data_IF_175650846479
#
_entry.id   IF_175650846479
#
_cell.length_a   1.000
_cell.length_b   1.000
_cell.length_c   1.000
_cell.angle_alpha   90.00
_cell.angle_beta   90.00
_cell.angle_gamma   90.00
#
_symmetry.space_group_name_H-M   'P 1'
#
loop_
_entity.id
_entity.type
_entity.pdbx_description
1 polymer ?
#
# COMPACT_ATOMS: atom_id res chain seq x y z
N UNK A 1 -8.65 7.60 -45.88
CA UNK A 1 -7.56 8.01 -45.39
C UNK A 1 -8.54 9.28 -44.13
N UNK A 2 -9.65 9.76 -44.02
CA UNK A 2 -10.19 10.61 -43.32
C UNK A 2 -10.66 9.37 -41.99
N UNK A 3 -10.98 8.14 -41.94
CA UNK A 3 -10.98 7.17 -40.76
C UNK A 3 -9.60 6.53 -40.18
N UNK A 4 -8.91 6.82 -41.14
CA UNK A 4 -7.57 6.52 -40.20
C UNK A 4 -6.76 8.06 -39.31
N UNK A 5 -6.87 8.94 -39.98
CA UNK A 5 -6.90 10.05 -39.38
C UNK A 5 -7.83 10.66 -37.76
N UNK A 6 -9.18 10.17 -37.67
CA UNK A 6 -9.68 10.39 -36.93
C UNK A 6 -9.52 8.83 -35.89
N UNK A 7 -8.96 7.82 -36.24
CA UNK A 7 -8.34 6.98 -35.19
C UNK A 7 -6.91 7.23 -34.55
N UNK A 8 -6.30 8.15 -35.27
CA UNK A 8 -4.81 8.94 -35.05
C UNK A 8 -5.16 10.42 -33.77
N UNK A 9 -6.17 10.76 -34.00
CA UNK A 9 -6.80 11.90 -33.67
C UNK A 9 -7.33 11.51 -32.05
N UNK A 10 -8.09 10.59 -32.04
CA UNK A 10 -8.72 9.61 -31.24
C UNK A 10 -7.88 8.77 -30.41
N UNK A 11 -6.34 8.55 -30.86
CA UNK A 11 -5.36 8.07 -30.25
C UNK A 11 -4.35 9.05 -29.44
N UNK A 12 -4.54 10.23 -29.72
CA UNK A 12 -3.94 11.54 -29.52
C UNK A 12 -4.61 12.37 -28.21
N UNK A 13 -5.66 11.97 -27.86
CA UNK A 13 -6.97 12.31 -26.91
C UNK A 13 -6.59 11.58 -25.23
N UNK A 14 -6.14 10.90 -25.79
CA UNK A 14 -5.53 9.58 -24.72
C UNK A 14 -4.22 10.52 -23.73
N UNK A 15 -4.44 11.41 -24.01
CA UNK A 15 -3.77 12.32 -22.52
C UNK A 15 -3.89 11.71 -21.16
N UNK A 16 -3.41 10.88 -20.37
CA UNK A 16 -3.21 10.18 -19.31
C UNK A 16 -4.20 10.87 -18.10
N UNK A 17 -5.43 10.49 -18.05
CA UNK A 17 -6.15 10.73 -16.83
C UNK A 17 -5.32 10.65 -15.71
N UNK A 18 -4.39 11.90 -14.98
CA UNK A 18 -4.07 11.59 -13.74
C UNK A 18 -5.39 12.12 -12.76
N UNK A 19 -5.28 11.04 -11.95
CA UNK A 19 -6.18 11.21 -10.84
C UNK A 19 -6.06 12.41 -9.88
N UNK A 20 -6.41 13.31 -9.34
CA UNK A 20 -6.39 14.07 -8.43
C UNK A 20 -5.36 13.68 -7.27
N UNK A 21 -4.37 13.21 -7.34
CA UNK A 21 -3.10 12.56 -6.80
C UNK A 21 -1.86 13.16 -6.48
N UNK A 22 -2.40 14.08 -5.02
CA UNK A 22 -1.42 14.66 -3.87
C UNK A 22 -0.88 13.20 -3.32
N UNK A 23 0.95 13.49 -3.55
CA UNK A 23 1.49 12.60 -3.29
C UNK A 23 1.98 12.90 -1.78
N UNK A 24 2.24 12.16 -0.59
CA UNK A 24 2.52 12.75 0.63
C UNK A 24 3.45 11.34 1.31
N UNK A 25 4.30 12.54 1.95
CA UNK A 25 5.37 11.89 3.22
C UNK A 25 5.41 12.20 4.27
N UNK A 26 4.98 10.74 5.40
CA UNK A 26 5.13 11.51 6.62
C UNK A 26 6.48 11.30 7.26
N UNK A 27 7.01 12.19 8.37
CA UNK A 27 7.80 12.40 9.06
C UNK A 27 7.57 11.95 10.68
N UNK A 28 8.09 11.26 11.06
CA UNK A 28 7.40 10.65 12.70
C UNK A 28 8.75 11.20 13.64
N UNK A 29 9.63 11.21 13.55
CA UNK A 29 10.57 11.47 14.17
C UNK A 29 10.54 12.74 15.27
N UNK A 30 11.02 12.00 16.52
CA UNK A 30 11.15 12.88 17.69
C UNK A 30 11.93 14.43 17.51
N UNK A 31 12.95 14.55 16.78
CA UNK A 31 13.63 15.80 16.28
C UNK A 31 13.29 16.46 14.85
N UNK A 32 12.72 15.45 13.70
CA UNK A 32 12.03 16.13 12.75
C UNK A 32 10.76 15.05 12.17
N UNK A 33 9.99 16.35 12.35
CA UNK A 33 8.54 15.66 11.97
C UNK A 33 7.77 16.70 10.97
N UNK A 34 7.17 16.07 10.60
CA UNK A 34 6.26 16.71 9.70
C UNK A 34 5.93 15.80 8.31
N UNK A 35 4.42 16.43 7.67
CA UNK A 35 3.88 15.89 6.46
C UNK A 35 4.69 16.62 5.16
N UNK A 36 5.15 16.28 4.27
CA UNK A 36 5.96 16.73 2.85
C UNK A 36 4.54 16.43 1.74
N UNK A 37 3.72 17.22 1.46
CA UNK A 37 2.96 17.03 0.24
C UNK A 37 3.59 17.70 -0.89
N UNK A 38 2.88 16.73 -2.44
CA UNK A 38 4.05 16.86 -3.57
C UNK A 38 2.48 16.84 -4.23
N UNK A 39 2.43 17.86 -5.03
CA UNK A 39 1.15 18.28 -6.27
C UNK A 39 1.89 18.24 -7.32
N UNK A 40 0.93 19.15 -8.23
CA UNK A 40 1.01 20.18 -9.47
C UNK A 40 0.46 21.59 -8.63
N UNK A 41 1.43 22.41 -9.79
CA UNK A 41 0.55 23.68 -9.74
C UNK A 41 0.11 23.66 -11.14
N UNK A 42 -0.62 24.90 -11.12
CA UNK A 42 -1.47 25.59 -12.71
C UNK A 42 -0.28 25.13 -13.71
N UNK A 43 0.64 25.64 -13.79
CA UNK A 43 1.49 25.27 -14.75
C UNK A 43 1.65 23.85 -14.82
N UNK A 44 1.29 22.71 -14.48
CA UNK A 44 1.56 21.25 -14.26
C UNK A 44 3.12 21.21 -13.77
N UNK A 45 4.05 22.05 -13.19
CA UNK A 45 5.05 21.32 -12.37
C UNK A 45 4.86 21.37 -10.93
N UNK A 46 5.78 20.28 -10.67
CA UNK A 46 5.40 19.56 -9.17
C UNK A 46 5.90 20.30 -8.04
N UNK A 47 4.93 20.70 -7.35
CA UNK A 47 5.09 21.87 -6.01
C UNK A 47 4.66 20.51 -5.04
N UNK A 48 5.73 21.29 -3.84
CA UNK A 48 6.29 20.69 -2.66
C UNK A 48 5.49 21.68 -1.67
N UNK A 49 4.90 21.27 -0.60
CA UNK A 49 4.69 21.54 0.50
C UNK A 49 4.52 21.02 1.46
N UNK A 50 5.21 21.49 2.69
CA UNK A 50 6.18 21.02 4.01
C UNK A 50 5.50 21.61 5.41
N UNK A 51 4.99 20.97 6.27
CA UNK A 51 4.07 21.65 7.20
C UNK A 51 5.10 21.36 8.62
N UNK A 52 6.16 20.79 8.49
CA UNK A 52 7.01 20.54 9.41
C UNK A 52 7.82 22.46 10.10
N UNK A 53 8.42 22.18 11.28
CA UNK A 53 9.35 22.97 11.62
C UNK A 53 10.74 23.32 11.15
N UNK A 54 11.75 22.38 10.58
CA UNK A 54 12.55 22.12 10.84
C UNK A 54 13.23 22.43 8.96
N UNK A 55 13.67 23.35 8.81
CA UNK A 55 14.57 23.41 7.35
C UNK A 55 15.09 22.18 7.18
N UNK A 56 14.95 21.63 5.66
CA UNK A 56 15.49 20.51 5.08
C UNK A 56 15.79 20.84 3.65
N UNK A 57 16.13 19.62 3.17
CA UNK A 57 16.26 19.16 1.63
C UNK A 57 15.88 17.75 1.70
N UNK A 58 14.74 17.75 0.68
CA UNK A 58 13.92 16.46 0.10
C UNK A 58 14.74 15.89 -1.31
N UNK A 59 15.16 14.79 -1.23
CA UNK A 59 15.79 13.99 -1.66
C UNK A 59 15.26 12.80 -1.68
N UNK A 60 14.92 12.16 -3.32
CA UNK A 60 14.03 11.09 -3.35
C UNK A 60 15.74 9.73 -3.81
N UNK A 61 15.18 8.65 -3.55
CA UNK A 61 16.06 7.84 -3.68
C UNK A 61 15.65 6.69 -4.48
N UNK A 62 16.00 5.81 -5.17
CA UNK A 62 15.95 4.81 -5.71
C UNK A 62 15.57 3.10 -5.11
N UNK A 63 14.88 3.49 -3.90
CA UNK A 63 14.25 2.61 -3.01
C UNK A 63 13.07 2.68 -2.45
N UNK A 64 12.52 2.12 -2.33
CA UNK A 64 11.20 1.56 -1.32
C UNK A 64 11.35 1.29 -0.05
N UNK A 65 12.39 0.62 0.17
CA UNK A 65 12.80 0.44 1.96
C UNK A 65 13.42 0.87 2.56
N UNK A 66 12.76 1.52 3.70
CA UNK A 66 13.03 1.95 4.78
C UNK A 66 14.53 1.61 5.63
N UNK A 67 14.89 0.50 5.99
CA UNK A 67 16.09 -0.42 5.68
C UNK A 67 17.39 -0.64 4.96
N UNK A 68 17.28 0.61 3.89
CA UNK A 68 17.70 0.21 3.20
C UNK A 68 19.08 1.58 3.51
N UNK A 69 20.86 1.17 3.06
CA UNK A 69 21.26 2.10 3.46
C UNK A 69 21.24 3.53 1.82
N UNK A 70 21.35 4.48 2.37
CA UNK A 70 21.48 5.52 1.08
C UNK A 70 22.64 5.92 1.03
N UNK A 71 22.77 6.58 -0.11
CA UNK A 71 24.20 7.32 -0.51
C UNK A 71 23.98 7.81 -1.86
N UNK A 72 25.20 8.45 -2.78
CA UNK A 72 25.37 9.23 -3.79
C UNK A 72 24.52 8.13 -4.81
N UNK A 73 24.88 6.84 -4.94
CA UNK A 73 24.47 5.95 -6.26
C UNK A 73 23.05 5.78 -6.48
N UNK A 74 22.32 5.99 -4.73
CA UNK A 74 20.77 5.70 -4.63
C UNK A 74 20.32 6.81 -5.00
N UNK A 75 20.17 7.94 -5.45
CA UNK A 75 19.51 8.96 -5.63
C UNK A 75 19.07 8.78 -7.06
N UNK A 76 17.95 9.05 -7.70
CA UNK A 76 17.22 9.28 -8.56
C UNK A 76 17.52 9.86 -9.52
N UNK A 77 18.37 9.29 -10.72
CA UNK A 77 18.95 10.38 -11.63
C UNK A 77 20.40 10.46 -11.41
N UNK A 78 21.02 9.86 -10.53
CA UNK A 78 22.34 10.50 -9.92
C UNK A 78 23.32 10.94 -11.28
N UNK A 79 23.60 11.91 -11.26
CA UNK A 79 24.73 12.72 -11.26
C UNK A 79 25.69 13.37 -10.05
N UNK A 80 26.88 13.23 -10.26
CA UNK A 80 28.05 13.58 -9.16
C UNK A 80 27.58 14.86 -8.39
N UNK A 81 26.82 15.70 -9.29
CA UNK A 81 26.49 17.21 -8.11
C UNK A 81 24.62 16.98 -8.86
N UNK A 82 24.15 17.51 -7.63
CA UNK A 82 22.65 17.61 -7.63
C UNK A 82 22.29 19.39 -7.70
N UNK A 83 20.90 19.74 -8.36
CA UNK A 83 20.69 20.52 -9.00
C UNK A 83 19.12 19.87 -8.65
N UNK A 84 18.09 21.27 -9.21
CA UNK A 84 16.93 21.25 -9.10
C UNK A 84 16.25 20.55 -10.66
N UNK A 85 17.17 21.36 -11.74
CA UNK A 85 16.68 20.77 -12.77
C UNK A 85 16.74 19.86 -13.58
N UNK A 86 18.58 19.11 -13.21
CA UNK A 86 19.12 18.26 -13.85
C UNK A 86 19.11 16.72 -13.16
N UNK A 87 18.74 16.67 -11.68
CA UNK A 87 18.45 15.42 -10.87
C UNK A 87 17.27 15.01 -10.93
N UNK A 88 16.47 14.19 -10.88
CA UNK A 88 15.37 13.65 -10.74
C UNK A 88 15.20 13.26 -8.80
N UNK A 89 16.25 13.20 -8.55
CA UNK A 89 15.84 12.69 -7.33
C UNK A 89 16.05 13.95 -6.55
N UNK A 90 16.67 15.11 -7.10
CA UNK A 90 16.69 16.37 -6.24
C UNK A 90 15.36 17.12 -6.17
N UNK A 91 14.69 17.19 -5.04
CA UNK A 91 12.92 17.54 -4.85
C UNK A 91 13.02 19.30 -4.96
N UNK A 92 13.26 19.55 -3.54
CA UNK A 92 13.56 21.00 -3.19
C UNK A 92 14.27 20.69 -1.80
N UNK A 93 14.66 22.42 -1.73
CA UNK A 93 15.11 22.80 -0.13
C UNK A 93 13.40 23.44 0.07
N UNK A 94 13.15 23.37 1.29
CA UNK A 94 12.23 24.25 1.97
C UNK A 94 13.03 24.54 3.53
N UNK A 95 12.56 26.59 3.33
CA UNK A 95 12.60 26.75 4.86
C UNK A 95 11.81 26.35 6.00
N UNK A 96 12.13 26.32 7.24
CA UNK A 96 11.47 25.98 8.13
C UNK A 96 9.78 26.74 8.10
N UNK A 97 9.46 27.86 6.95
CA UNK A 97 8.30 28.06 7.28
C UNK A 97 7.11 26.82 6.06
N UNK A 98 6.14 27.00 6.11
CA UNK A 98 5.12 26.41 5.67
C UNK A 98 4.89 27.45 4.08
N UNK A 99 5.62 26.88 3.14
CA UNK A 99 6.00 27.40 1.82
C UNK A 99 5.95 26.41 0.78
N UNK A 100 5.11 26.94 -0.37
CA UNK A 100 5.33 25.83 -1.21
C UNK A 100 6.44 26.23 -1.97
N UNK A 101 7.10 25.44 -2.44
CA UNK A 101 8.17 25.33 -3.11
C UNK A 101 8.52 24.68 -4.89
N UNK A 102 8.28 25.41 -5.60
CA UNK A 102 8.82 24.35 -6.95
C UNK A 102 9.56 24.36 -7.09
N UNK A 103 9.65 22.25 -7.08
CA UNK A 103 10.81 21.81 -7.55
C UNK A 103 11.76 21.65 -8.68
N UNK A 104 11.16 22.22 -9.73
CA UNK A 104 11.60 22.18 -10.74
C UNK A 104 11.09 22.62 -12.12
N UNK A 105 12.15 23.22 -12.93
CA UNK A 105 11.45 23.80 -14.21
C UNK A 105 11.31 23.05 -15.14
N UNK A 106 12.21 21.19 -15.36
CA UNK A 106 11.68 20.14 -16.08
C UNK A 106 10.59 19.26 -15.44
N UNK A 107 9.04 19.87 -15.79
CA UNK A 107 8.07 19.23 -15.95
C UNK A 107 7.77 17.66 -16.26
N UNK A 108 8.70 16.88 -16.93
CA UNK A 108 9.05 15.56 -17.39
C UNK A 108 10.19 14.96 -16.32
N UNK A 109 10.84 15.34 -15.81
CA UNK A 109 11.72 15.10 -15.08
C UNK A 109 11.59 14.45 -13.68
N UNK A 110 10.28 15.21 -13.14
CA UNK A 110 10.21 14.72 -11.77
C UNK A 110 8.49 14.84 -12.02
N UNK A 111 8.03 13.64 -11.39
CA UNK A 111 6.24 13.39 -11.73
C UNK A 111 5.38 12.16 -10.51
N UNK A 112 4.58 12.54 -9.95
CA UNK A 112 4.14 11.59 -9.02
C UNK A 112 3.14 10.54 -9.74
N UNK A 113 3.47 10.85 -11.43
CA UNK A 113 2.19 10.06 -12.14
C UNK A 113 3.30 9.26 -13.35
N UNK A 114 2.65 8.57 -14.33
CA UNK A 114 3.69 7.67 -15.08
C UNK A 114 4.98 6.96 -14.86
N UNK A 115 5.60 6.84 -15.80
CA UNK A 115 6.65 6.13 -16.14
C UNK A 115 8.21 6.73 -14.66
N UNK A 116 7.79 8.28 -14.85
CA UNK A 116 9.04 8.58 -13.98
C UNK A 116 8.27 9.13 -12.55
N UNK A 117 7.09 8.34 -12.04
CA UNK A 117 6.52 9.14 -10.68
C UNK A 117 7.46 8.42 -9.70
N UNK A 118 7.76 9.27 -8.68
CA UNK A 118 7.95 9.50 -7.49
C UNK A 118 7.59 8.73 -6.44
N UNK A 119 6.29 7.63 -6.77
CA UNK A 119 5.20 7.16 -5.43
C UNK A 119 6.26 5.82 -5.60
N UNK A 120 5.93 5.76 -4.11
CA UNK A 120 6.81 3.88 -3.67
C UNK A 120 8.24 4.07 -3.51
N UNK A 121 8.81 5.66 -3.70
CA UNK A 121 10.28 5.98 -3.37
C UNK A 121 10.40 6.41 -1.88
N UNK A 122 11.68 5.88 -1.27
CA UNK A 122 12.14 6.34 -0.27
C UNK A 122 12.96 8.32 -1.05
N UNK A 123 11.83 9.32 0.35
CA UNK A 123 12.27 10.68 0.30
C UNK A 123 13.06 10.57 1.97
N UNK A 124 14.36 10.90 1.57
CA UNK A 124 14.71 11.42 2.55
C UNK A 124 14.85 13.07 2.82
N UNK A 125 15.10 13.30 3.92
CA UNK A 125 15.67 14.78 4.62
C UNK A 125 16.83 15.03 5.16
N UNK A 126 17.51 15.69 4.77
CA UNK A 126 18.93 15.71 4.66
C UNK A 126 18.94 17.78 5.29
N UNK A 127 19.40 17.61 6.64
CA UNK A 127 20.17 19.17 7.69
C UNK A 127 20.46 20.21 6.45
N UNK A 128 21.31 20.14 5.23
CA UNK A 128 21.87 20.96 5.09
C UNK A 128 20.98 21.72 3.81
N UNK A 129 20.93 22.85 3.94
CA UNK A 129 19.51 23.35 2.92
C UNK A 129 20.51 24.68 2.17
N UNK A 130 21.01 24.28 1.03
CA UNK A 130 21.26 25.49 0.18
C UNK A 130 20.71 26.17 -0.02
N UNK A 131 21.07 27.31 -0.81
CA UNK A 131 19.66 28.10 -1.69
C UNK A 131 19.13 27.44 -2.56
N UNK A 132 18.17 27.57 -3.08
CA UNK A 132 17.28 27.11 -3.94
C UNK A 132 18.05 27.14 -5.38
N UNK A 133 18.39 25.62 -5.96
CA UNK A 133 18.46 25.39 -7.22
C UNK A 133 20.29 25.44 -7.14
N UNK A 134 20.31 26.24 -5.71
CA UNK A 134 22.54 25.40 -5.54
C UNK A 134 22.99 24.14 -5.75
N UNK A 135 24.17 24.04 -6.90
CA UNK A 135 24.73 22.69 -7.07
C UNK A 135 25.35 22.31 -5.59
N UNK A 136 24.66 20.69 -5.33
CA UNK A 136 24.99 20.28 -4.18
C UNK A 136 25.74 19.07 -4.19
N UNK A 137 26.75 18.58 -3.88
CA UNK A 137 27.43 17.08 -3.63
C UNK A 137 26.56 16.46 -3.08
N UNK A 138 26.76 15.11 -2.72
CA UNK A 138 25.42 14.47 -1.37
C UNK A 138 26.39 14.30 -0.41
N UNK A 139 27.57 14.50 -0.08
CA UNK A 139 28.45 14.91 0.76
C UNK A 139 28.04 16.27 1.51
N UNK A 140 27.61 17.04 0.79
CA UNK A 140 27.08 18.99 1.10
C UNK A 140 25.75 18.22 1.19
N UNK A 141 25.17 17.19 1.40
CA UNK A 141 23.75 17.78 2.04
C UNK A 141 23.68 17.65 3.73
N UNK A 142 24.32 16.95 4.26
CA UNK A 142 24.76 16.53 6.01
C UNK A 142 23.90 15.70 5.95
N UNK A 143 23.48 15.89 7.52
CA UNK A 143 23.11 15.11 8.51
C UNK A 143 21.72 14.46 7.68
N UNK A 144 21.17 13.19 8.06
CA UNK A 144 19.65 12.79 7.31
C UNK A 144 18.98 12.77 8.78
N UNK A 145 18.18 13.71 8.20
CA UNK A 145 17.12 13.97 9.64
C UNK A 145 16.16 13.23 9.58
N UNK A 146 15.85 12.41 8.47
CA UNK A 146 14.28 11.45 8.46
C UNK A 146 14.20 10.92 7.49
N UNK A 147 13.48 9.40 6.94
CA UNK A 147 13.20 9.21 5.34
C UNK A 147 11.52 8.89 5.84
N UNK A 148 10.90 8.74 4.33
CA UNK A 148 9.61 8.02 4.41
C UNK A 148 9.60 7.32 3.07
N UNK A 149 8.50 6.74 2.77
CA UNK A 149 7.89 6.03 1.61
C UNK A 149 6.83 7.13 1.17
N UNK A 150 7.01 7.60 -0.28
CA UNK A 150 6.28 8.58 -0.55
C UNK A 150 4.92 7.82 -0.97
N UNK A 151 3.72 8.10 -0.39
CA UNK A 151 2.09 7.40 -0.58
C UNK A 151 1.42 8.70 -1.64
N UNK A 152 0.24 7.83 -1.65
CA UNK A 152 -0.83 8.42 -2.30
C UNK A 152 -1.50 9.11 -0.81
N UNK A 153 -2.16 10.63 -0.83
CA UNK A 153 -2.35 11.64 0.00
C UNK A 153 -3.94 10.98 0.02
N UNK A 154 -4.67 11.09 1.25
CA UNK A 154 -5.89 11.10 1.39
C UNK A 154 -6.67 12.60 1.42
N UNK A 155 -7.40 13.15 0.42
CA UNK A 155 -7.20 14.79 0.63
C UNK A 155 -8.66 15.09 0.80
N UNK A 156 -9.46 13.86 1.07
CA UNK A 156 -11.18 13.74 1.68
C UNK A 156 -11.12 14.42 3.62
N UNK A 157 -10.15 13.34 3.87
CA UNK A 157 -9.82 13.28 5.31
C UNK A 157 -10.15 14.95 5.52
N UNK A 158 -10.77 15.04 6.65
CA UNK A 158 -10.64 16.22 7.50
C UNK A 158 -9.71 16.74 8.17
N UNK A 159 -8.61 15.92 7.99
CA UNK A 159 -7.33 15.69 9.06
C UNK A 159 -6.44 16.07 8.08
N UNK A 160 -6.56 16.31 6.86
CA UNK A 160 -5.57 17.06 5.74
C UNK A 160 -5.22 18.52 6.85
N UNK A 161 -4.26 18.83 6.83
CA UNK A 161 -4.40 20.33 7.11
C UNK A 161 -4.34 21.15 6.10
N UNK A 162 -5.07 22.32 6.19
CA UNK A 162 -5.03 23.11 4.85
C UNK A 162 -3.88 23.32 4.37
N UNK A 163 -4.12 22.38 3.13
CA UNK A 163 -2.89 22.68 2.11
C UNK A 163 -3.33 23.82 1.59
N UNK A 164 -2.29 24.28 0.84
CA UNK A 164 -2.28 25.91 0.18
C UNK A 164 -3.22 25.96 -0.96
N UNK A 165 -4.08 27.19 -0.84
CA UNK A 165 -4.60 27.18 -2.49
C UNK A 165 -3.94 27.44 -3.44
N UNK A 166 -4.53 26.35 -4.77
CA UNK A 166 -3.64 26.66 -5.87
C UNK A 166 -2.85 25.18 -5.68
N UNK A 167 -2.41 24.74 -4.54
CA UNK A 167 -1.87 23.07 -4.66
C UNK A 167 -2.58 22.35 -5.26
N UNK A 168 -3.73 21.93 -5.82
CA UNK A 168 -4.79 20.99 -6.89
C UNK A 168 -4.82 21.52 -7.95
N UNK A 169 -4.76 23.20 -8.38
CA UNK A 169 -5.54 23.50 -9.38
C UNK A 169 -5.69 23.35 -10.71
N UNK A 170 -4.73 22.53 -11.47
CA UNK A 170 -4.90 22.27 -12.24
C UNK A 170 -4.28 19.96 -12.95
N UNK A 171 -5.46 19.58 -12.55
CA UNK A 171 -5.73 18.33 -13.17
C UNK A 171 -6.84 18.15 -13.81
N UNK A 172 -7.49 17.75 -14.51
CA UNK A 172 -8.83 17.80 -14.89
C UNK A 172 -9.06 16.43 -14.48
N UNK A 173 -10.17 16.55 -13.29
CA UNK A 173 -10.37 14.78 -12.47
C UNK A 173 -10.93 13.97 -13.59
N UNK A 174 -10.33 12.88 -13.44
CA UNK A 174 -11.68 11.85 -14.52
C UNK A 174 -12.27 10.97 -12.24
N UNK A 175 -13.26 11.12 -12.28
CA UNK A 175 -14.20 11.00 -11.01
C UNK A 175 -14.80 9.46 -11.51
N UNK A 176 -14.49 8.87 -12.43
CA UNK A 176 -14.86 7.46 -13.08
C UNK A 176 -13.90 6.06 -13.01
N UNK A 177 -12.83 6.22 -12.23
CA UNK A 177 -12.05 5.71 -11.54
C UNK A 177 -12.02 5.31 -10.20
N UNK A 178 -13.69 5.05 -9.55
CA UNK A 178 -13.07 4.71 -7.97
C UNK A 178 -12.28 3.86 -7.79
N UNK A 179 -11.39 4.32 -6.83
CA UNK A 179 -10.41 3.23 -6.27
C UNK A 179 -9.51 2.64 -7.51
N UNK A 180 -9.28 2.76 -8.45
CA UNK A 180 -8.83 1.88 -9.35
C UNK A 180 -7.47 2.94 -9.88
N UNK A 181 -6.76 3.60 -8.69
CA UNK A 181 -5.78 4.74 -8.75
C UNK A 181 -4.59 3.73 -9.25
N UNK A 182 -4.17 4.02 -10.27
CA UNK A 182 -3.62 3.85 -11.11
C UNK A 182 -1.97 4.37 -10.62
N UNK A 183 -1.36 4.00 -9.28
CA UNK A 183 -0.24 4.35 -9.30
C UNK A 183 0.73 3.49 -10.57
N UNK A 184 1.42 4.48 -11.34
CA UNK A 184 1.41 3.90 -12.32
C UNK A 184 2.96 2.58 -12.07
N UNK A 185 2.98 1.77 -13.11
CA UNK A 185 3.89 0.70 -13.25
C UNK A 185 4.57 1.05 -13.91
N UNK A 186 5.81 1.55 -13.90
CA UNK A 186 6.92 1.18 -15.42
C UNK A 186 7.45 -0.05 -15.43
N UNK A 187 6.74 -0.74 -16.24
CA UNK A 187 7.14 -1.85 -16.98
C UNK A 187 8.54 -1.92 -17.35
N UNK A 188 9.17 -1.10 -17.54
CA UNK A 188 10.78 -1.13 -17.61
C UNK A 188 11.24 -1.29 -16.65
N UNK A 189 10.96 -1.00 -15.49
CA UNK A 189 11.56 -1.10 -14.18
C UNK A 189 11.05 -3.09 -13.63
N UNK A 190 11.07 -3.83 -14.00
CA UNK A 190 10.64 -4.85 -13.74
C UNK A 190 10.09 -4.93 -12.41
N UNK A 191 9.66 -4.40 -11.54
CA UNK A 191 9.03 -3.96 -9.79
C UNK A 191 8.41 -5.30 -9.42
N UNK A 192 8.85 -6.25 -9.31
CA UNK A 192 8.18 -7.81 -9.15
C UNK A 192 7.94 -7.48 -7.37
N UNK A 193 8.60 -6.49 -6.29
CA UNK A 193 8.24 -6.74 -5.07
C UNK A 193 8.38 -5.53 -4.64
N UNK A 194 7.47 -5.43 -3.54
CA UNK A 194 7.56 -4.27 -2.81
C UNK A 194 7.49 -4.80 -1.21
N UNK A 195 7.90 -3.53 -0.62
CA UNK A 195 8.40 -3.58 0.79
C UNK A 195 7.34 -2.90 1.85
N UNK A 196 7.11 -2.91 2.83
CA UNK A 196 6.84 -2.09 3.98
C UNK A 196 7.02 -2.26 5.03
N UNK A 197 7.48 -1.19 5.60
CA UNK A 197 8.23 -1.42 7.34
C UNK A 197 7.22 -0.79 7.92
N UNK A 198 6.44 -1.61 8.82
CA UNK A 198 5.28 -0.64 9.58
C UNK A 198 6.24 -0.02 11.13
N UNK A 199 5.15 0.56 11.20
CA UNK A 199 5.25 1.88 12.22
C UNK A 199 3.96 1.60 13.30
N UNK A 200 4.07 1.53 14.70
CA UNK A 200 3.19 2.00 15.36
C UNK A 200 2.34 2.68 15.35
N UNK A 201 1.40 3.18 15.43
CA UNK A 201 0.26 3.78 15.51
C UNK A 201 0.27 4.36 16.87
N UNK A 202 -0.45 5.37 17.51
CA UNK A 202 -0.70 6.05 18.98
C UNK A 202 -2.00 5.15 19.73
N UNK A 203 -2.40 4.24 18.54
CA UNK A 203 -3.76 3.08 18.61
C UNK A 203 -2.89 2.09 19.50
N UNK A 204 -1.42 2.07 19.23
CA UNK A 204 -0.73 0.68 19.48
C UNK A 204 -0.52 0.61 21.49
N UNK A 205 -1.19 -0.33 21.96
CA UNK A 205 -1.49 0.16 23.23
C UNK A 205 -0.80 -1.93 24.20
N UNK A 206 0.22 -2.13 23.22
CA UNK A 206 0.66 -3.07 24.26
C UNK A 206 1.74 -2.89 24.49
N UNK A 207 2.54 -3.71 25.76
CA UNK A 207 3.76 -3.64 26.49
C UNK A 207 4.74 -4.15 25.38
N UNK A 208 4.60 -4.29 24.92
CA UNK A 208 6.06 -5.47 23.77
C UNK A 208 6.17 -4.01 22.93
N UNK A 209 7.95 -3.93 22.24
CA UNK A 209 8.46 -2.97 21.86
C UNK A 209 7.82 -3.38 20.29
N UNK A 210 7.02 -2.63 19.46
CA UNK A 210 6.87 -2.89 18.07
C UNK A 210 7.67 -3.39 16.72
N UNK A 211 7.78 -4.41 16.51
CA UNK A 211 8.37 -4.34 14.86
C UNK A 211 7.63 -5.01 14.02
N UNK A 212 7.61 -4.52 12.81
CA UNK A 212 6.76 -5.41 11.80
C UNK A 212 7.10 -4.76 10.01
N UNK A 213 7.05 -5.96 9.07
CA UNK A 213 6.97 -6.06 8.11
C UNK A 213 6.44 -6.67 6.97
N UNK A 214 6.38 -6.23 6.22
CA UNK A 214 5.67 -7.17 4.90
C UNK A 214 6.23 -6.66 3.23
N UNK A 215 6.74 -8.22 2.64
CA UNK A 215 6.74 -8.17 1.58
C UNK A 215 5.79 -9.07 0.80
N UNK A 216 5.54 -7.91 -0.54
CA UNK A 216 4.87 -8.53 -1.57
C UNK A 216 5.85 -9.03 -2.80
N UNK A 217 5.35 -10.37 -3.49
CA UNK A 217 6.50 -10.71 -4.39
C UNK A 217 5.29 -11.21 -5.73
N UNK A 218 5.67 -9.92 -5.98
CA UNK A 218 4.78 -10.65 -7.68
C UNK A 218 5.30 -11.65 -8.78
N UNK A 219 4.76 -12.65 -9.04
CA UNK A 219 5.26 -14.21 -9.64
C UNK A 219 4.64 -13.56 -11.11
N UNK A 220 5.44 -12.45 -12.02
CA UNK A 220 5.12 -12.41 -13.38
C UNK A 220 4.23 -13.62 -14.40
N UNK A 221 5.24 -15.06 -14.23
CA UNK A 221 4.53 -16.30 -14.75
C UNK A 221 3.60 -16.86 -14.61
N UNK A 222 3.19 -16.89 -12.92
CA UNK A 222 2.19 -17.20 -12.55
C UNK A 222 0.45 -16.79 -12.63
N UNK A 223 1.09 -15.10 -12.51
CA UNK A 223 0.14 -13.89 -12.51
C UNK A 223 0.17 -13.96 -11.12
N UNK A 224 0.16 -14.51 -10.11
CA UNK A 224 0.24 -14.22 -8.44
C UNK A 224 1.11 -13.46 -7.08
N UNK A 225 0.76 -12.99 -6.39
CA UNK A 225 1.13 -12.24 -5.50
C UNK A 225 1.22 -13.11 -4.53
N UNK A 226 2.58 -13.28 -3.84
CA UNK A 226 3.15 -14.06 -2.03
C UNK A 226 3.43 -12.93 -1.37
N UNK A 227 2.72 -12.59 -0.58
CA UNK A 227 2.50 -12.23 0.29
C UNK A 227 3.48 -12.84 1.86
N UNK A 228 4.27 -11.69 2.25
CA UNK A 228 4.92 -12.40 3.65
C UNK A 228 5.06 -11.46 4.39
N UNK A 229 4.79 -11.79 5.83
CA UNK A 229 5.09 -10.69 7.20
C UNK A 229 5.37 -11.25 8.24
N UNK A 230 5.80 -10.32 9.06
CA UNK A 230 6.25 -10.37 10.37
C UNK A 230 5.79 -9.29 11.45
N UNK A 231 5.44 -9.84 12.41
CA UNK A 231 4.88 -8.66 13.71
C UNK A 231 5.82 -9.41 15.32
N UNK A 232 6.30 -8.54 15.99
CA UNK A 232 6.71 -8.69 16.80
C UNK A 232 6.02 -7.57 18.25
N UNK A 233 6.50 -7.77 19.06
CA UNK A 233 5.73 -6.68 20.43
C UNK A 233 4.07 -7.00 20.60
N UNK A 234 3.41 -7.78 20.08
CA UNK A 234 2.34 -7.91 20.05
C UNK A 234 1.98 -8.69 21.53
N UNK A 235 0.60 -9.20 21.98
CA UNK A 235 -0.06 -9.84 22.92
C UNK A 235 0.45 -11.30 22.19
N UNK A 236 0.80 -12.70 23.06
CA UNK A 236 0.75 -13.77 22.59
C UNK A 236 -0.44 -14.51 22.27
N UNK A 237 -1.11 -15.34 21.38
CA UNK A 237 -1.92 -16.35 20.73
C UNK A 237 -2.86 -14.61 20.93
N UNK A 238 -2.72 -13.76 20.10
CA UNK A 238 -3.85 -13.04 19.67
C UNK A 238 -3.77 -13.15 18.37
N UNK A 239 -4.98 -12.37 17.68
CA UNK A 239 -5.35 -12.71 16.05
C UNK A 239 -5.80 -11.16 15.80
N UNK A 240 -4.91 -10.70 14.62
CA UNK A 240 -4.88 -9.48 14.28
C UNK A 240 -5.43 -9.27 12.58
N UNK A 241 -6.77 -8.45 11.89
CA UNK A 241 -6.91 -8.24 10.59
C UNK A 241 -5.57 -7.74 9.85
N UNK A 242 -5.32 -7.62 8.53
CA UNK A 242 -4.39 -7.28 7.94
C UNK A 242 -4.50 -6.76 6.75
N UNK A 243 -4.88 -5.45 6.30
CA UNK A 243 -5.19 -4.92 4.78
C UNK A 243 -4.50 -4.03 4.59
N UNK A 244 -4.36 -4.15 2.96
CA UNK A 244 -3.86 -2.97 2.04
C UNK A 244 -5.29 -2.18 2.20
N UNK A 245 -5.23 -0.55 2.14
CA UNK A 245 -5.98 0.63 2.26
C UNK A 245 -5.83 1.47 1.00
N UNK A 246 -7.20 2.46 0.32
CA UNK A 246 -6.87 3.28 -0.45
C UNK A 246 -5.61 4.19 -0.38
N UNK A 247 -4.96 4.30 0.86
CA UNK A 247 -4.00 5.59 0.54
C UNK A 247 -2.84 5.32 1.51
N UNK A 248 -1.83 5.79 0.45
CA UNK A 248 -0.35 5.87 1.37
C UNK A 248 0.04 6.69 2.63
N UNK A 249 -1.06 7.47 2.75
CA UNK A 249 -1.48 8.91 3.73
C UNK A 249 -0.82 8.49 5.30
N UNK A 250 0.07 8.62 6.23
CA UNK A 250 0.42 8.18 7.41
C UNK A 250 0.31 9.95 8.25
N UNK A 251 -0.54 10.52 7.44
CA UNK A 251 -0.05 12.23 8.69
C UNK A 251 -1.38 12.23 9.52
N UNK A 252 -1.83 10.95 10.06
CA UNK A 252 -2.75 10.78 10.89
C UNK A 252 -2.58 10.21 11.83
N UNK A 253 -1.99 9.39 13.43
CA UNK A 253 -0.66 9.20 13.84
C UNK A 253 -2.08 8.02 14.69
N UNK A 254 -3.33 7.75 14.79
CA UNK A 254 -4.06 6.57 14.69
C UNK A 254 -4.31 5.65 13.22
N UNK A 255 -3.72 6.15 12.17
CA UNK A 255 -3.80 5.32 11.31
C UNK A 255 -4.87 5.78 10.45
N UNK A 256 -5.64 7.00 10.64
CA UNK A 256 -6.98 6.95 10.12
C UNK A 256 -6.89 7.45 8.14
N UNK A 257 -5.79 8.05 7.98
CA UNK A 257 -5.64 8.76 6.61
C UNK A 257 -5.50 7.53 5.89
N UNK A 258 -5.02 6.10 6.09
CA UNK A 258 -5.45 5.36 5.13
C UNK A 258 -6.45 5.79 4.27
N UNK A 259 -7.57 5.08 5.16
CA UNK A 259 -8.75 5.51 4.00
C UNK A 259 -9.18 4.26 4.57
N UNK A 260 -10.54 3.79 3.51
CA UNK A 260 -11.11 2.39 3.60
C UNK A 260 -10.47 1.70 3.31
N UNK A 261 -10.15 0.11 2.58
CA UNK A 261 -9.86 -0.74 2.30
C UNK A 261 -9.95 -0.60 0.70
N UNK A 262 -8.65 -1.22 -0.23
CA UNK A 262 -8.31 -0.92 -1.13
C UNK A 262 -9.66 -1.94 -1.82
N UNK A 263 -10.35 -1.22 -2.66
CA UNK A 263 -11.16 -1.82 -3.52
C UNK A 263 -11.07 -1.49 -5.31
N UNK A 264 -11.14 -2.07 -5.75
CA UNK A 264 -11.04 -1.88 -7.31
C UNK A 264 -12.67 -2.20 -8.09
N UNK A 265 -13.73 -2.81 -7.42
CA UNK A 265 -15.08 -2.63 -8.22
C UNK A 265 -15.80 -2.37 -7.07
N UNK A 266 -16.51 -1.40 -7.90
CA UNK A 266 -18.24 -1.18 -7.16
C UNK A 266 -18.76 -2.70 -6.46
N UNK A 267 -18.73 -3.89 -7.49
CA UNK A 267 -19.38 -4.98 -6.69
C UNK A 267 -18.44 -5.71 -5.82
N UNK A 268 -17.21 -5.53 -5.26
CA UNK A 268 -16.65 -5.76 -3.75
C UNK A 268 -17.20 -5.60 -2.86
N UNK A 269 -17.57 -6.21 -2.18
CA UNK A 269 -17.54 -5.91 -0.49
C UNK A 269 -16.47 -6.76 0.52
N UNK A 270 -16.58 -6.15 1.43
CA UNK A 270 -15.50 -6.92 1.96
C UNK A 270 -15.72 -8.51 2.64
N UNK A 271 -14.71 -9.17 2.38
CA UNK A 271 -14.48 -10.61 2.49
C UNK A 271 -12.67 -10.72 2.78
N UNK A 272 -13.40 -12.16 3.58
CA UNK A 272 -11.95 -12.91 4.09
C UNK A 272 -11.55 -13.96 2.29
N UNK A 273 -10.14 -13.83 2.05
CA UNK A 273 -9.84 -14.76 1.87
C UNK A 273 -10.46 -16.40 2.01
N UNK A 274 -10.17 -17.51 1.14
CA UNK A 274 -9.93 -17.01 -0.14
C UNK A 274 -11.02 -16.41 -1.50
N UNK A 275 -12.25 -15.57 -1.09
CA UNK A 275 -13.97 -15.28 -1.64
C UNK A 275 -13.49 -14.51 -2.77
N UNK A 276 -14.47 -15.14 -3.69
CA UNK A 276 -14.39 -14.68 -4.72
C UNK A 276 -14.40 -13.41 -5.22
N UNK A 277 -15.77 -12.60 -4.03
CA UNK A 277 -15.88 -11.73 -3.98
C UNK A 277 -15.47 -11.12 -2.90
N UNK A 278 -14.42 -10.37 -2.60
CA UNK A 278 -13.66 -9.48 -1.54
C UNK A 278 -13.10 -8.12 -1.89
N UNK A 279 -12.65 -7.15 -0.96
CA UNK A 279 -11.88 -5.79 -1.63
C UNK A 279 -10.64 -6.60 -1.75
N UNK A 280 -9.65 -5.45 -3.02
CA UNK A 280 -8.75 -6.36 -3.33
C UNK A 280 -7.85 -6.26 -2.05
N UNK A 281 -7.69 -4.78 -1.41
CA UNK A 281 -6.89 -5.34 -0.11
C UNK A 281 -6.89 -6.17 0.89
N UNK A 282 -8.21 -7.09 0.83
CA UNK A 282 -8.66 -7.69 2.17
C UNK A 282 -7.52 -8.93 2.14
N UNK A 283 -6.59 -9.34 2.96
CA UNK A 283 -5.47 -10.05 3.72
C UNK A 283 -6.03 -11.09 4.62
N UNK A 284 -6.75 -10.91 5.32
CA UNK A 284 -7.39 -11.34 6.18
C UNK A 284 -6.90 -11.22 7.64
N UNK A 285 -6.39 -12.58 8.24
CA UNK A 285 -6.02 -12.11 9.69
C UNK A 285 -4.00 -12.65 9.50
N UNK A 286 -3.72 -12.56 10.68
CA UNK A 286 -2.33 -12.60 11.12
C UNK A 286 -2.48 -13.29 12.73
N UNK A 287 -1.70 -14.30 13.20
CA UNK A 287 -2.09 -14.27 14.51
C UNK A 287 -0.46 -14.53 15.02
N UNK A 288 -0.21 -14.08 16.34
CA UNK A 288 1.07 -14.61 17.17
C UNK A 288 1.20 -15.63 17.62
N UNK A 289 2.41 -16.23 17.79
CA UNK A 289 2.61 -17.27 18.47
C UNK A 289 2.82 -17.05 20.45
N UNK A 290 3.32 -18.20 20.66
CA UNK A 290 3.65 -18.14 22.13
C UNK A 290 4.94 -16.90 22.33
N UNK A 291 6.04 -16.47 21.43
CA UNK A 291 7.00 -15.91 21.42
C UNK A 291 6.40 -14.57 20.71
N UNK A 292 5.15 -14.22 21.23
CA UNK A 292 4.64 -13.00 21.20
C UNK A 292 4.82 -12.19 19.65
N UNK A 293 5.40 -13.18 18.93
CA UNK A 293 5.72 -12.93 16.94
C UNK A 293 4.64 -13.25 16.27
N UNK A 294 3.99 -12.71 15.21
CA UNK A 294 3.13 -12.86 14.42
C UNK A 294 3.68 -13.46 13.24
N UNK A 295 3.41 -14.76 12.46
CA UNK A 295 4.09 -14.93 11.19
C UNK A 295 2.89 -14.73 10.50
N UNK A 296 2.69 -14.41 8.74
CA UNK A 296 2.50 -14.28 7.47
C UNK A 296 2.76 -14.86 6.02
N UNK A 297 1.91 -15.34 5.69
CA UNK A 297 1.89 -16.23 4.41
C UNK A 297 0.96 -16.20 3.76
N UNK A 298 0.81 -15.79 2.57
CA UNK A 298 -0.51 -16.11 1.42
C UNK A 298 -0.44 -15.57 0.12
N UNK A 299 -0.99 -15.81 -0.46
CA UNK A 299 -0.95 -16.13 -2.31
C UNK A 299 -1.92 -15.88 -2.74
N UNK A 300 -2.07 -15.33 -3.62
CA UNK A 300 -3.35 -14.35 -3.99
C UNK A 300 -3.18 -14.28 -5.83
N UNK A 301 -4.12 -14.23 -6.29
CA UNK A 301 -3.92 -13.97 -7.64
C UNK A 301 -5.35 -12.16 -7.46
N UNK A 302 -5.21 -11.87 -6.26
CA UNK A 302 -6.25 -10.66 -5.99
C UNK A 302 -5.60 -9.50 -7.07
N UNK A 303 -4.48 -9.35 -6.37
CA UNK A 303 -3.33 -7.88 -6.70
C UNK A 303 -2.27 -8.36 -7.83
N UNK A 304 -2.79 -7.99 -9.08
CA UNK A 304 -2.30 -8.36 -10.17
C UNK A 304 -1.69 -7.26 -10.82
N UNK A 305 -0.52 -6.39 -10.32
CA UNK A 305 0.04 -5.26 -10.73
C UNK A 305 0.61 -4.85 -12.42
N UNK A 306 0.97 -5.98 -12.95
CA UNK A 306 1.41 -6.02 -14.26
C UNK A 306 0.37 -6.81 -15.16
N UNK A 307 -0.46 -6.98 -14.73
CA UNK A 307 -1.44 -7.42 -15.73
C UNK A 307 -3.12 -6.88 -16.01
N UNK A 308 -3.58 -6.22 -14.98
CA UNK A 308 -4.75 -5.15 -14.86
C UNK A 308 -4.54 -3.82 -14.45
N UNK A 309 -3.54 -3.14 -14.38
CA UNK A 309 -2.66 -2.17 -14.16
C UNK A 309 -3.50 -1.62 -12.11
N UNK A 310 -3.79 -3.46 -11.70
CA UNK A 310 -4.06 -2.61 -10.28
C UNK A 310 -2.51 -2.81 -9.32
N UNK A 311 -2.10 -1.40 -9.60
CA UNK A 311 -0.95 -1.39 -8.71
C UNK A 311 -1.48 -0.54 -7.07
N UNK A 312 -0.91 -1.76 -5.70
CA UNK A 312 -0.48 -1.16 -4.60
C UNK A 312 0.70 -0.66 -4.18
N UNK A 313 1.75 0.03 -5.37
CA UNK A 313 2.80 0.55 -5.08
C UNK A 313 1.97 2.04 -4.30
N UNK A 314 2.66 2.75 -3.38
CA UNK A 314 2.18 3.79 -2.63
C UNK A 314 1.17 3.97 -1.99
N UNK A 315 0.45 2.26 -1.76
CA UNK A 315 -0.50 2.52 -0.80
C UNK A 315 -0.51 2.03 0.26
N UNK A 316 -1.04 2.32 1.50
CA UNK A 316 -0.98 1.68 3.05
C UNK A 316 -1.21 0.55 3.12
N UNK A 317 -0.46 -0.53 3.99
CA UNK A 317 -1.35 -1.34 4.97
C UNK A 317 -1.42 -1.00 6.54
N UNK A 318 -2.14 -1.51 6.75
CA UNK A 318 -2.38 -1.42 9.06
C UNK A 318 -2.95 -3.12 8.73
N UNK A 319 -2.16 -2.99 9.71
CA UNK A 319 -2.26 -4.27 11.16
C UNK A 319 -3.33 -3.51 12.24
N UNK A 320 -4.63 -4.24 11.87
CA UNK A 320 -5.66 -3.56 12.93
C UNK A 320 -5.91 -4.94 14.41
N UNK A 321 -6.26 -4.22 15.56
CA UNK A 321 -6.77 -4.43 16.67
C UNK A 321 -6.81 -6.04 16.89
N UNK A 322 -8.02 -6.09 16.11
CA UNK A 322 -9.36 -6.85 16.08
C UNK A 322 -8.64 -7.97 15.16
N UNK A 323 -9.37 -9.32 15.16
CA UNK A 323 -9.86 -10.00 14.26
C UNK A 323 -10.85 -9.63 13.27
N UNK A 324 -10.20 -10.04 11.88
CA UNK A 324 -11.21 -9.63 10.81
C UNK A 324 -12.24 -10.81 10.82
N UNK A 325 -13.42 -10.07 10.67
CA UNK A 325 -14.52 -11.32 10.51
C UNK A 325 -14.96 -11.78 8.77
N UNK A 326 -14.37 -10.97 8.11
CA UNK A 326 -15.10 -10.89 7.09
C UNK A 326 -16.83 -10.50 6.42
N UNK A 327 -17.21 -9.14 7.42
CA UNK A 327 -18.46 -9.18 7.33
C UNK A 327 -18.36 -7.09 7.09
N UNK A 328 -17.96 -6.46 8.27
CA UNK A 328 -17.62 -5.12 8.32
C UNK A 328 -16.19 -4.49 7.79
N UNK A 329 -15.93 -3.47 8.09
CA UNK A 329 -14.72 -2.44 7.10
C UNK A 329 -14.49 -1.97 8.72
N UNK A 330 -14.73 -2.27 9.92
CA UNK A 330 -13.79 -1.70 11.44
C UNK A 330 -13.35 -3.19 12.08
N UNK A 331 -12.29 -3.21 12.35
CA UNK A 331 -11.64 -4.24 12.90
C UNK A 331 -10.94 -3.19 13.93
N UNK A 332 -11.55 -2.44 14.67
CA UNK A 332 -10.33 -2.02 15.61
C UNK A 332 -9.76 -0.74 15.44
N UNK A 333 -8.83 -0.81 16.37
CA UNK A 333 -8.49 0.51 16.43
C UNK A 333 -7.03 0.10 15.14
N UNK A 334 -6.66 0.39 13.85
CA UNK A 334 -5.11 0.80 13.26
C UNK A 334 -4.25 0.81 14.61
N UNK A 335 -3.73 -0.44 14.70
CA UNK A 335 -2.02 -0.67 15.74
C UNK A 335 -1.37 -0.19 14.99
N UNK A 336 -0.93 -0.60 14.00
CA UNK A 336 0.22 -0.22 13.17
C UNK A 336 -0.11 -0.16 11.76
N UNK A 337 0.85 0.92 10.91
CA UNK A 337 0.48 0.93 9.68
C UNK A 337 2.22 1.39 8.60
N UNK A 338 2.14 1.24 7.83
CA UNK A 338 3.31 1.48 6.69
C UNK A 338 2.84 1.78 5.17
N UNK A 339 3.72 2.36 4.55
CA UNK A 339 3.52 2.53 2.70
C UNK A 339 4.44 1.42 2.31
N UNK A 340 3.66 1.43 1.20
CA UNK A 340 4.11 0.16 0.16
C UNK A 340 5.06 0.64 -0.95
N UNK A 341 6.87 0.55 -0.81
CA UNK A 341 7.56 0.66 -1.40
C UNK A 341 8.39 0.42 -2.45
N UNK A 342 8.61 0.43 -3.45
CA UNK A 342 9.11 0.07 -4.58
C UNK A 342 10.76 -1.11 -3.98
N UNK A 343 10.38 -2.19 -4.30
CA UNK A 343 11.81 -2.37 -3.74
C UNK A 343 12.91 -3.11 -5.27
N UNK A 344 13.56 -2.75 -5.39
CA UNK A 344 14.42 -3.18 -6.90
C UNK A 344 15.20 -4.06 -6.40
N UNK A 345 15.44 -4.85 -5.59
CA UNK A 345 15.96 -6.11 -5.03
C UNK A 345 15.31 -7.15 -5.03
N UNK A 346 15.58 -8.43 -5.03
CA UNK A 346 14.97 -9.45 -4.46
C UNK A 346 14.71 -9.88 -3.36
N UNK A 347 15.24 -9.16 -2.19
CA UNK A 347 15.22 -9.36 -0.79
C UNK A 347 15.08 -7.99 -0.04
N UNK A 348 14.12 -7.45 1.07
CA UNK A 348 14.90 -6.14 1.50
C UNK A 348 16.14 -6.22 2.45
N UNK A 349 16.27 -5.41 2.47
CA UNK A 349 18.15 -4.89 3.41
C UNK A 349 17.51 -6.14 4.78
N UNK A 350 16.59 -5.91 5.72
CA UNK A 350 16.06 -6.42 6.70
C UNK A 350 15.26 -7.67 6.47
N UNK A 351 15.89 -9.20 5.77
CA UNK A 351 15.20 -9.97 5.46
C UNK A 351 13.68 -10.34 6.60
N UNK A 352 12.71 -11.08 5.97
CA UNK A 352 11.42 -11.31 6.31
C UNK A 352 12.40 -12.96 7.04
N UNK A 353 12.22 -13.65 8.18
CA UNK A 353 12.50 -15.22 7.95
C UNK A 353 11.02 -15.30 8.92
N UNK A 354 10.47 -16.47 7.81
CA UNK A 354 9.71 -17.05 8.32
C UNK A 354 9.99 -18.64 8.80
N UNK A 355 9.46 -19.21 10.00
CA UNK A 355 9.94 -20.52 10.16
C UNK A 355 9.83 -21.50 9.42
N UNK A 356 10.38 -22.53 8.91
CA UNK A 356 9.39 -23.55 7.91
C UNK A 356 8.54 -24.18 8.56
N UNK A 357 9.21 -24.16 9.61
CA UNK A 357 7.89 -25.61 10.06
C UNK A 357 6.15 -24.95 10.20
N UNK A 358 6.09 -23.72 10.12
CA UNK A 358 4.93 -23.28 10.10
C UNK A 358 4.31 -23.31 8.34
N UNK A 359 3.06 -24.15 8.55
CA UNK A 359 2.09 -24.48 7.62
C UNK A 359 1.00 -23.23 7.11
N UNK A 360 1.16 -22.47 6.23
CA UNK A 360 0.08 -21.69 5.33
C UNK A 360 -0.85 -22.30 4.26
N UNK A 361 -0.98 -23.64 4.45
CA UNK A 361 -1.83 -24.36 3.31
C UNK A 361 -3.10 -24.65 2.90
N UNK A 362 -3.70 -24.10 4.30
CA UNK A 362 -5.15 -24.68 5.12
C UNK A 362 -5.75 -22.97 4.73
N UNK A 363 -6.71 -22.45 4.44
CA UNK A 363 -7.50 -21.46 4.21
C UNK A 363 -8.36 -21.49 5.51
N UNK A 364 -7.97 -21.98 6.78
CA UNK A 364 -9.02 -22.21 7.69
C UNK A 364 -10.38 -21.46 8.67
N UNK A 365 -9.57 -20.01 8.30
CA UNK A 365 -9.81 -18.88 8.76
C UNK A 365 -9.70 -17.54 8.60
N UNK A 366 -8.60 -17.68 7.28
CA UNK A 366 -7.90 -16.46 7.14
C UNK A 366 -7.26 -15.44 7.08
N UNK A 367 -6.10 -15.80 7.14
CA UNK A 367 -5.06 -16.89 7.17
C UNK A 367 -4.22 -16.95 8.40
N UNK A 368 -4.75 -17.57 9.65
CA UNK A 368 -3.97 -17.91 11.09
C UNK A 368 -4.12 -19.55 11.10
N UNK A 369 -2.52 -20.27 11.05
CA UNK A 369 -2.37 -21.59 11.13
C UNK A 369 -1.53 -22.21 12.18
N UNK A 370 -1.75 -21.97 13.52
CA UNK A 370 -0.77 -22.22 14.60
C UNK A 370 -0.55 -23.84 14.30
N UNK A 371 0.55 -24.29 14.17
CA UNK A 371 0.92 -25.01 14.13
C UNK A 371 1.14 -26.07 15.59
N UNK A 372 0.00 -26.86 16.04
CA UNK A 372 0.35 -28.33 17.45
C UNK A 372 1.92 -27.90 17.43
N UNK A 373 2.47 -27.51 18.34
CA UNK A 373 3.87 -28.21 19.13
C UNK A 373 3.13 -29.57 19.38
N UNK A 374 3.54 -30.49 18.30
CA UNK A 374 3.59 -31.75 18.52
C UNK A 374 4.71 -32.07 19.43
N UNK A 375 4.73 -32.07 20.77
CA UNK A 375 5.98 -32.30 21.37
C UNK A 375 6.20 -33.67 21.24
N UNK A 376 6.73 -34.73 19.97
CA UNK A 376 7.05 -36.03 20.05
C UNK A 376 7.07 -36.56 21.73
N UNK A 377 6.69 -36.44 22.32
CA UNK A 377 7.03 -37.16 23.89
C UNK A 377 6.37 -38.88 23.16
N UNK A 378 7.50 -39.48 23.08
CA UNK A 378 7.39 -41.12 22.54
C UNK A 378 6.85 -41.49 23.90
N UNK A 379 5.82 -41.58 24.73
CA UNK A 379 5.66 -42.21 25.26
C UNK A 379 4.64 -43.68 25.17
N UNK A 380 5.83 -44.64 24.61
CA UNK A 380 4.91 -46.01 24.84
C UNK A 380 4.51 -46.34 25.86
N UNK A 381 3.41 -46.35 25.86
CA UNK A 381 2.69 -48.48 27.28
C UNK A 381 1.35 -48.14 26.53
N UNK A 382 0.86 -49.31 25.70
CA UNK A 382 -0.18 -50.17 26.82
C UNK A 382 -1.83 -50.06 26.54
N UNK A 383 -2.82 -49.95 25.61
CA UNK A 383 -4.05 -51.11 26.00
C UNK A 383 -4.77 -50.99 26.67
N UNK A 384 -6.45 -50.50 26.41
CA UNK A 384 -7.38 -51.39 27.11
C UNK A 384 -8.59 -51.55 25.75
N UNK A 385 -9.01 -51.66 25.19
CA UNK A 385 -10.28 -52.17 24.55
C UNK A 385 -11.85 -51.37 25.83
N UNK A 386 -12.37 -50.97 24.98
CA UNK A 386 -14.12 -50.83 25.32
C UNK A 386 -15.09 -50.76 24.44
N UNK A 387 -15.77 -51.42 23.95
CA UNK A 387 -16.46 -51.13 23.18
C UNK A 387 -18.02 -51.01 23.73
N UNK A 388 -19.07 -49.90 22.86
CA UNK A 388 -20.29 -49.52 23.75
C UNK A 388 -21.29 -49.48 22.19
N UNK A 389 -22.13 -50.50 21.53
CA UNK A 389 -22.79 -49.97 20.80
C UNK A 389 -24.21 -49.60 21.61
N UNK A 390 -24.85 -48.42 20.72
CA UNK A 390 -26.09 -48.63 20.30
C UNK A 390 -26.80 -47.75 19.65
N UNK A 391 -27.69 -48.28 18.72
CA UNK A 391 -28.83 -48.25 17.34
C UNK A 391 -29.83 -47.10 18.06
N UNK A 392 -30.86 -46.50 17.26
CA UNK A 392 -31.60 -46.68 15.77
C UNK A 392 -32.33 -44.94 15.29
N UNK A 393 -32.51 -45.42 13.99
CA UNK A 393 -33.98 -44.66 13.49
C UNK A 393 -33.67 -42.94 13.97
N UNK A 394 -34.57 -42.43 12.96
CA UNK A 394 -35.51 -42.81 11.47
C UNK A 394 -36.19 -41.82 10.78
N UNK A 395 -36.30 -41.84 9.71
CA UNK A 395 -37.10 -41.14 8.71
C UNK A 395 -37.98 -40.00 8.68
N UNK A 396 -37.90 -39.24 7.67
CA UNK A 396 -39.17 -38.19 7.65
C UNK A 396 -39.38 -37.22 6.51
N UNK A 397 -39.66 -37.96 5.19
CA UNK A 397 -40.12 -37.59 3.62
C UNK A 397 -40.83 -36.61 3.92
N UNK A 398 -41.12 -35.53 2.91
CA UNK A 398 -42.02 -34.55 2.55
C UNK A 398 -41.63 -33.48 1.13
N UNK A 399 -41.85 -34.54 0.21
CA UNK A 399 -42.46 -32.98 -1.17
C UNK A 399 -43.29 -32.33 -0.89
N UNK A 400 -43.23 -31.01 -1.47
CA UNK A 400 -44.04 -30.52 -2.73
C UNK A 400 -43.33 -29.25 -3.63
N UNK A 401 -43.86 -28.99 -4.52
CA UNK A 401 -43.61 -27.75 -5.55
C UNK A 401 -44.97 -27.03 -5.02
N UNK A 402 -44.89 -25.21 -4.92
CA UNK A 402 -45.68 -24.32 -5.05
C UNK A 402 -45.05 -23.50 -6.40
N UNK A 403 -45.58 -23.25 -7.05
CA UNK A 403 -45.40 -21.52 -7.93
C UNK A 403 -45.81 -20.71 -7.85
N UNK A 404 -45.46 -19.48 -7.19
CA UNK A 404 -46.16 -18.59 -7.94
C UNK A 404 -45.63 -17.18 -8.52
N UNK A 405 -45.23 -16.98 -9.61
CA UNK A 405 -45.53 -15.43 -10.14
C UNK A 405 -44.89 -14.02 -9.45
N UNK A 406 -44.34 -13.42 -9.82
CA UNK A 406 -44.10 -12.00 -10.12
C UNK A 406 -44.19 -11.95 -11.41
N UNK A 407 -44.89 -10.52 -11.45
CA UNK A 407 -45.39 -9.73 -12.61
C UNK A 407 -44.42 -8.40 -12.20
N UNK A 408 -43.89 -7.65 -13.73
CA UNK A 408 -43.51 -6.29 -13.72
C UNK A 408 -41.71 -6.35 -13.95
N UNK A 409 -41.95 -6.21 -15.66
CA UNK A 409 -42.28 -5.02 -16.84
C UNK A 409 -40.93 -4.17 -16.88
N UNK A 410 -40.28 -4.71 -17.99
CA UNK A 410 -40.18 -3.90 -19.05
C UNK A 410 -38.86 -2.54 -19.33
N UNK A 411 -38.05 -2.05 -20.05
CA UNK A 411 -37.43 -2.63 -21.53
C UNK A 411 -36.20 -1.96 -21.60
N UNK A 412 -35.34 -1.70 -21.90
CA UNK A 412 -34.06 -1.08 -23.24
C UNK A 412 -33.10 -1.91 -23.37
N UNK A 413 -33.15 -3.10 -24.47
CA UNK A 413 -31.48 -3.53 -24.89
C UNK A 413 -32.24 -3.47 -26.24
N UNK A 414 -32.03 -2.68 -27.26
CA UNK A 414 -32.44 -2.81 -28.57
C UNK A 414 -32.14 -1.26 -29.00
N UNK A 415 -30.35 -0.94 -29.45
CA UNK A 415 -30.29 0.13 -30.66
C UNK A 415 -28.38 -0.59 -30.46
N UNK A 416 -28.18 -1.46 -30.77
CA UNK A 416 -27.12 -1.53 -32.05
C UNK A 416 -27.17 -2.45 -33.42
N UNK A 417 -27.32 -0.85 -33.47
CA UNK A 417 -27.58 -1.16 -35.05
C UNK A 417 -27.63 0.37 -35.66
N UNK A 418 -26.68 0.61 -36.25
CA UNK A 418 -26.42 2.23 -36.91
C UNK A 418 -26.18 3.09 -35.93
N UNK A 419 -24.66 3.26 -35.91
CA UNK A 419 -23.85 4.23 -36.59
C UNK A 419 -22.20 3.78 -36.18
#
# INVERSE_FOLDING_TARGET
>A
MIKQIICIILLSICFANAANEVAICSFAGSTFSGNLYIGYNDNSRLELFWNGSTAATFVAHNTGDLNAALSASTILGSSATLTCDDTRGFLAHVSATSSAVSSNSNVTAQTITGANSLIGYVIAAYANAPSDCDAVTYAGLGNLLGKCVLGVADLNSNEVGTLPAGFTSVVTVDQLVSNQAQSFYDNTLNIVNLFCQFAQTQKFNYTGTFSGSALLSFNKTSGDTTITAKFGGLDSLSTHGLHIHTFGDLSVNTGASVGPHWNTSSTQTHNLPPANTRHTGDLGNVCTYLDGVAYYKFTTNYITWDVNGLNPIGRGMALHRNRDDGTTTSFGDRIATCVLGNLKSSAPAAPINIPATLDFSSNSDAVCTQASTTASTTTTTSSTTSSSTTTTGDSGNSSALVQVTYLFTIACVLLSLLF
#
